data_IF_942699415549
#
_entry.id   IF_942699415549
#
_cell.length_a   1.000
_cell.length_b   1.000
_cell.length_c   1.000
_cell.angle_alpha   90.00
_cell.angle_beta   90.00
_cell.angle_gamma   90.00
#
_symmetry.space_group_name_H-M   'P 1'
#
loop_
_entity.id
_entity.type
_entity.pdbx_description
1 polymer ?
#
# COMPACT_ATOMS: atom_id res chain seq x y z
N UNK A 1 -8.64 -15.54 8.75
CA UNK A 1 -8.86 -14.28 9.83
C UNK A 1 -7.44 -13.69 10.98
N UNK A 2 -6.78 -14.45 10.65
CA UNK A 2 -5.33 -14.23 11.19
C UNK A 2 -4.62 -13.36 10.14
N UNK A 3 -4.65 -13.14 8.68
CA UNK A 3 -4.39 -12.46 7.96
C UNK A 3 -4.94 -11.04 7.97
N UNK A 4 -5.53 -11.12 8.12
CA UNK A 4 -6.78 -9.86 8.06
C UNK A 4 -6.52 -8.96 9.49
N UNK A 5 -6.11 -9.86 10.31
CA UNK A 5 -5.80 -9.69 11.87
C UNK A 5 -4.21 -8.55 11.86
N UNK A 6 -2.99 -9.64 10.89
CA UNK A 6 -2.03 -8.89 10.77
C UNK A 6 -1.76 -7.42 9.86
N UNK A 7 -2.58 -7.54 8.58
CA UNK A 7 -2.83 -6.76 7.83
C UNK A 7 -3.15 -5.19 8.95
N UNK A 8 -3.99 -5.86 9.54
CA UNK A 8 -5.37 -4.39 10.51
C UNK A 8 -3.81 -3.86 11.15
N UNK A 9 -3.00 -4.47 12.62
CA UNK A 9 -2.17 -4.26 13.01
C UNK A 9 -0.92 -3.79 12.33
N UNK A 10 -0.61 -3.92 11.76
CA UNK A 10 0.52 -3.37 10.66
C UNK A 10 -0.11 -2.14 9.69
N UNK A 11 -1.41 -1.93 9.32
CA UNK A 11 -1.68 -0.70 9.23
C UNK A 11 -1.71 0.32 9.86
N UNK A 12 -2.59 -0.20 10.93
CA UNK A 12 -2.59 0.88 11.84
C UNK A 12 -1.35 1.61 12.71
N UNK A 13 -0.15 0.57 13.23
CA UNK A 13 0.72 0.79 13.77
C UNK A 13 1.63 1.54 12.72
N UNK A 14 1.80 1.38 11.35
CA UNK A 14 2.52 1.75 10.26
C UNK A 14 2.18 3.37 9.86
N UNK A 15 0.66 3.61 9.85
CA UNK A 15 -0.32 4.81 9.59
C UNK A 15 0.10 5.62 10.58
N UNK A 16 -0.15 5.43 11.97
CA UNK A 16 0.41 6.15 13.12
C UNK A 16 2.03 7.00 13.22
N UNK A 17 3.13 5.70 12.83
CA UNK A 17 4.23 6.06 12.59
C UNK A 17 4.35 7.14 11.31
N UNK A 18 3.61 7.01 10.13
CA UNK A 18 4.17 7.77 8.95
C UNK A 18 2.83 8.98 10.06
N UNK A 19 2.09 8.83 10.08
CA UNK A 19 0.99 10.27 10.67
C UNK A 19 2.24 11.10 11.46
N UNK A 20 3.15 10.57 12.69
CA UNK A 20 3.67 11.49 13.15
C UNK A 20 4.83 11.61 12.89
N UNK A 21 5.86 11.10 11.50
CA UNK A 21 6.77 11.01 11.01
C UNK A 21 5.98 12.83 9.67
N UNK A 22 5.35 12.58 9.60
CA UNK A 22 4.67 13.70 8.67
C UNK A 22 4.32 15.00 9.33
N UNK A 23 4.33 14.66 10.71
CA UNK A 23 3.84 15.88 11.84
C UNK A 23 5.01 16.57 12.35
N UNK A 24 6.16 16.25 12.74
CA UNK A 24 6.99 16.59 13.11
C UNK A 24 8.52 16.98 11.99
N UNK A 25 8.27 16.57 10.59
CA UNK A 25 8.74 16.81 9.29
C UNK A 25 8.91 17.73 8.30
N UNK A 26 9.72 18.44 8.51
CA UNK A 26 9.82 19.92 8.08
C UNK A 26 9.49 19.92 6.32
N UNK A 27 10.42 18.58 5.79
CA UNK A 27 10.21 18.62 4.77
C UNK A 27 8.53 18.09 4.25
N UNK A 28 8.89 18.46 2.59
CA UNK A 28 7.37 17.44 2.31
C UNK A 28 8.13 15.94 1.63
N UNK A 29 6.58 15.46 1.70
CA UNK A 29 7.06 14.38 0.99
C UNK A 29 7.06 14.70 -0.61
N UNK A 30 7.30 14.88 -1.41
CA UNK A 30 7.62 15.39 -2.61
C UNK A 30 9.15 15.61 -2.50
N UNK A 31 9.72 16.84 -1.87
CA UNK A 31 10.83 16.70 -1.55
C UNK A 31 11.93 15.94 -1.02
N UNK A 32 11.36 14.85 -0.15
CA UNK A 32 11.73 13.34 0.55
C UNK A 32 12.27 12.62 -0.99
N UNK A 33 10.76 12.82 -1.06
CA UNK A 33 11.11 11.51 -3.10
C UNK A 33 12.25 11.67 -3.38
N UNK A 34 12.24 13.12 -3.67
CA UNK A 34 13.31 13.83 -4.52
C UNK A 34 14.74 13.50 -4.41
N UNK A 35 15.18 13.35 -2.54
CA UNK A 35 16.32 13.02 -2.14
C UNK A 35 16.51 12.07 -2.31
N UNK A 36 15.25 11.32 -1.77
CA UNK A 36 16.11 9.26 -1.88
C UNK A 36 16.25 9.21 -3.60
N UNK A 37 16.09 9.89 -4.67
CA UNK A 37 15.90 9.86 -5.84
C UNK A 37 17.75 10.24 -6.20
N UNK A 38 18.17 11.35 -5.25
CA UNK A 38 19.38 12.05 -5.19
C UNK A 38 20.45 11.07 -5.48
N UNK A 39 20.60 9.91 -4.72
CA UNK A 39 21.45 9.06 -4.78
C UNK A 39 21.20 7.67 -4.95
N UNK A 40 22.31 7.05 -5.90
CA UNK A 40 21.97 5.84 -6.79
C UNK A 40 21.32 4.49 -5.36
N UNK A 41 22.09 4.31 -4.42
CA UNK A 41 21.88 3.17 -3.67
C UNK A 41 20.58 3.60 -3.31
N UNK A 42 19.80 4.85 -2.62
CA UNK A 42 18.87 5.00 -1.94
C UNK A 42 17.33 5.18 -3.15
N UNK A 43 17.49 5.69 -4.19
CA UNK A 43 17.40 5.58 -5.77
C UNK A 43 16.80 3.82 -5.93
N UNK A 44 17.52 3.18 -5.65
CA UNK A 44 17.46 1.54 -5.61
C UNK A 44 16.11 1.74 -5.23
N UNK A 45 16.32 1.58 -4.13
CA UNK A 45 15.14 0.79 -2.83
C UNK A 45 13.78 1.65 -3.36
N UNK A 46 13.73 2.87 -3.62
CA UNK A 46 12.98 3.45 -3.96
C UNK A 46 11.87 3.03 -5.32
N UNK A 47 12.77 2.91 -6.43
CA UNK A 47 12.41 1.91 -7.36
C UNK A 47 11.54 0.57 -7.38
N UNK A 48 12.43 -0.06 -6.44
CA UNK A 48 12.09 -1.57 -5.97
C UNK A 48 10.64 -1.26 -5.54
N UNK A 49 10.49 -0.67 -4.36
CA UNK A 49 9.21 -0.15 -3.77
C UNK A 49 7.71 0.12 -4.44
N UNK A 50 8.25 0.77 -5.54
CA UNK A 50 7.20 1.24 -6.29
C UNK A 50 6.93 0.37 -7.12
N UNK A 51 8.06 -0.21 -8.02
CA UNK A 51 7.86 -1.88 -8.93
C UNK A 51 6.40 -2.37 -7.78
N UNK A 52 7.12 -2.92 -6.76
CA UNK A 52 6.35 -3.74 -5.64
C UNK A 52 4.87 -2.98 -5.49
N UNK A 53 4.73 -2.10 -5.26
CA UNK A 53 3.58 -1.11 -5.13
C UNK A 53 2.58 -1.38 -6.42
N UNK A 54 3.23 -1.40 -7.53
CA UNK A 54 2.30 -1.13 -8.83
C UNK A 54 1.90 -2.49 -9.28
N UNK A 55 2.67 -3.83 -8.99
CA UNK A 55 2.35 -5.30 -8.64
C UNK A 55 1.44 -5.39 -7.77
N UNK A 56 1.35 -4.75 -6.86
CA UNK A 56 0.10 -4.85 -5.53
C UNK A 56 -1.02 -4.43 -6.80
N UNK A 57 -1.11 -2.81 -6.72
CA UNK A 57 -1.84 -2.26 -7.81
C UNK A 57 -2.93 -3.52 -8.60
N UNK A 58 -1.85 -4.04 -9.62
CA UNK A 58 -2.43 -4.81 -10.63
C UNK A 58 -3.12 -6.15 -9.69
N UNK A 59 -2.32 -7.00 -8.83
CA UNK A 59 -3.18 -7.73 -8.18
C UNK A 59 -4.42 -7.48 -7.32
N UNK A 60 -4.35 -6.07 -6.60
CA UNK A 60 -5.46 -5.49 -5.97
C UNK A 60 -6.92 -5.27 -7.09
N UNK A 61 -6.68 -5.01 -7.87
CA UNK A 61 -7.44 -5.05 -9.11
C UNK A 61 -8.06 -6.08 -9.54
N UNK A 62 -6.94 -7.73 -10.08
CA UNK A 62 -7.43 -8.45 -10.50
C UNK A 62 -8.53 -9.23 -9.44
N UNK A 63 -7.61 -9.07 -7.88
CA UNK A 63 -8.43 -9.74 -7.22
C UNK A 63 -9.78 -9.25 -6.74
N UNK A 64 -10.24 -7.76 -6.95
CA UNK A 64 -11.69 -7.07 -6.69
C UNK A 64 -12.20 -7.55 -8.25
N UNK A 65 -11.73 -8.01 -9.22
CA UNK A 65 -12.59 -8.30 -10.75
C UNK A 65 -13.08 -9.32 -10.54
N UNK A 66 -12.09 -11.09 -9.89
CA UNK A 66 -12.29 -12.12 -9.85
C UNK A 66 -13.41 -12.66 -8.85
N UNK A 67 -13.73 -11.51 -8.10
CA UNK A 67 -14.54 -11.49 -6.71
C UNK A 67 -16.33 -11.07 -7.97
N UNK A 68 -16.50 -9.71 -8.71
CA UNK A 68 -17.41 -9.93 -9.78
C UNK A 68 -17.82 -8.17 -9.50
N UNK A 69 -16.82 -7.67 -8.64
CA UNK A 69 -17.06 -6.32 -8.23
C UNK A 69 -16.10 -5.38 -9.45
N UNK A 70 -16.68 -4.31 -9.44
CA UNK A 70 -16.27 -3.13 -10.06
C UNK A 70 -14.77 -2.91 -10.08
N UNK A 71 -13.87 -2.56 -10.80
CA UNK A 71 -12.44 -2.30 -10.21
C UNK A 71 -12.51 -0.55 -10.01
N UNK A 72 -13.45 0.10 -10.51
CA UNK A 72 -13.69 1.02 -9.69
C UNK A 72 -13.85 1.56 -8.25
N UNK A 73 -13.84 0.19 -7.84
CA UNK A 73 -14.18 0.17 -6.08
C UNK A 73 -13.06 -0.50 -5.69
N UNK A 74 -11.40 -0.79 -6.47
CA UNK A 74 -10.71 -0.40 -5.81
C UNK A 74 -9.35 1.30 -6.29
N UNK A 75 -10.55 1.73 -6.47
CA UNK A 75 -9.75 3.04 -6.85
C UNK A 75 -8.78 3.78 -5.66
N UNK A 76 -9.78 3.74 -4.57
CA UNK A 76 -9.51 4.30 -3.45
C UNK A 76 -7.87 4.00 -3.07
N UNK A 77 -8.02 2.55 -2.87
CA UNK A 77 -6.69 1.65 -2.40
C UNK A 77 -5.21 2.09 -3.08
N UNK A 78 -5.79 2.36 -4.73
CA UNK A 78 -4.59 2.41 -5.41
C UNK A 78 -3.98 3.90 -5.38
N UNK A 79 -5.21 5.03 -5.18
CA UNK A 79 -4.80 6.10 -5.01
C UNK A 79 -3.70 6.51 -3.29
N UNK A 80 -4.28 5.56 -2.45
CA UNK A 80 -3.26 5.72 -1.40
C UNK A 80 -2.28 4.63 -1.65
N UNK A 81 -2.30 3.99 -2.33
CA UNK A 81 -0.72 2.88 -2.99
C UNK A 81 0.27 4.05 -3.69
N UNK A 82 -0.45 4.92 -4.37
CA UNK A 82 0.30 5.74 -5.26
C UNK A 82 0.86 6.95 -4.16
N UNK A 83 0.48 7.41 -3.08
CA UNK A 83 1.00 8.18 -2.35
C UNK A 83 1.70 7.75 -0.84
N UNK A 84 1.41 6.05 -0.32
CA UNK A 84 1.90 5.66 0.66
C UNK A 84 2.59 4.43 0.47
N UNK A 85 2.28 3.63 -0.49
CA UNK A 85 2.30 2.77 -1.24
C UNK A 85 2.17 1.59 -1.04
N UNK A 86 2.66 1.55 0.57
CA UNK A 86 2.31 0.30 1.28
C UNK A 86 0.49 0.34 2.34
N UNK A 87 0.32 1.33 2.61
CA UNK A 87 -1.21 1.73 3.23
C UNK A 87 -2.29 1.36 2.24
N UNK A 88 -2.21 1.17 1.28
CA UNK A 88 -3.55 0.84 0.16
C UNK A 88 -3.69 -0.73 0.16
N UNK A 89 -2.69 -1.69 -0.05
CA UNK A 89 -2.80 -3.19 0.60
C UNK A 89 -3.16 -3.62 1.35
N UNK A 90 -1.99 -2.84 2.50
CA UNK A 90 -3.28 -3.22 3.58
C UNK A 90 -4.15 -3.00 3.98
N UNK A 91 -4.58 -1.89 3.51
CA UNK A 91 -6.01 -1.22 3.83
C UNK A 91 -7.01 -2.29 3.02
N UNK A 92 -6.80 -2.47 1.68
CA UNK A 92 -7.33 -3.73 0.99
C UNK A 92 -7.61 -4.84 1.28
N UNK A 93 -6.11 -5.77 2.32
CA UNK A 93 -6.31 -6.66 2.84
C UNK A 93 -7.36 -6.92 4.31
N UNK A 94 -7.49 -5.70 4.70
CA UNK A 94 -7.77 -5.17 6.40
C UNK A 94 -9.70 -5.80 5.33
N UNK A 95 -9.98 -5.00 4.69
CA UNK A 95 -11.39 -4.74 4.59
C UNK A 95 -11.85 -5.89 3.18
N UNK A 96 -11.21 -6.32 2.79
CA UNK A 96 -11.39 -7.10 1.73
C UNK A 96 -11.04 -8.98 2.07
N UNK A 97 -9.92 -8.47 2.83
CA UNK A 97 -9.41 -9.82 2.88
C UNK A 97 -9.00 -10.96 1.86
N UNK A 98 -7.74 -11.85 2.32
CA UNK A 98 -7.51 -12.62 1.28
C UNK A 98 -8.84 -13.41 1.13
N UNK A 99 -9.82 -13.85 0.21
CA UNK A 99 -10.51 -15.02 0.05
C UNK A 99 -9.73 -15.98 0.36
N UNK A 100 -10.52 -17.00 1.12
CA UNK A 100 -10.06 -18.51 1.03
C UNK A 100 -10.77 -18.93 -0.16
N UNK A 101 -9.58 -19.38 -1.34
CA UNK A 101 -9.77 -20.57 -1.76
C UNK A 101 -9.84 -21.66 -0.99
N UNK A 102 -10.33 -22.43 -0.73
CA UNK A 102 -10.58 -23.54 0.25
C UNK A 102 -11.73 -24.00 1.01
N UNK A 103 -12.51 -23.95 0.78
CA UNK A 103 -14.04 -24.59 0.88
C UNK A 103 -14.40 -25.25 -0.35
N UNK A 104 -13.81 -26.63 -1.15
CA UNK A 104 -14.10 -27.61 -1.75
C UNK A 104 -14.29 -28.88 -1.10
#
# INVERSE_FOLDING_TARGET
MALRFIALVSLVLFSLYTGWTLLITEQSLVAFGLELMSRPDTAQVVIDLYLMAGLSCLWMVKDNRSRGSSALTVLPYLLLTAVFVSLGPLLYLVIRGVDKEGQA
#
